data_IF_495185965854
#
_entry.id   IF_495185965854
#
_cell.length_a   1.000
_cell.length_b   1.000
_cell.length_c   1.000
_cell.angle_alpha   90.00
_cell.angle_beta   90.00
_cell.angle_gamma   90.00
#
_symmetry.space_group_name_H-M   'P 1'
#
loop_
_entity.id
_entity.type
_entity.pdbx_description
1 polymer ?
#
# COMPACT_ATOMS: atom_id res chain seq x y z
N UNK A 1 0.81 16.33 -2.18
CA UNK A 1 0.02 15.37 -2.97
C UNK A 1 0.84 14.10 -3.53
N UNK A 2 0.17 12.75 -3.33
CA UNK A 2 0.65 11.69 -4.16
C UNK A 2 0.80 11.99 -5.45
N UNK A 3 1.73 11.03 -5.88
CA UNK A 3 1.85 11.32 -7.36
C UNK A 3 2.65 9.96 -7.76
N UNK A 4 2.83 9.72 -9.14
CA UNK A 4 3.50 8.83 -9.50
C UNK A 4 5.22 9.21 -9.77
N UNK A 5 5.84 8.51 -8.84
CA UNK A 5 7.53 9.52 -8.79
C UNK A 5 8.37 8.42 -9.98
N UNK A 6 8.30 7.36 -10.17
CA UNK A 6 9.30 6.74 -10.83
C UNK A 6 7.88 5.79 -11.51
N UNK A 7 8.31 5.88 -12.85
CA UNK A 7 7.27 4.91 -14.46
C UNK A 7 8.68 3.98 -14.64
N UNK A 8 8.09 3.00 -15.47
CA UNK A 8 8.50 2.27 -16.42
C UNK A 8 9.82 1.27 -15.62
N UNK A 9 9.96 1.39 -14.63
CA UNK A 9 10.52 0.21 -13.59
C UNK A 9 10.94 -1.08 -14.24
N UNK A 10 12.04 -1.16 -14.54
CA UNK A 10 12.37 -2.19 -15.52
C UNK A 10 12.89 -3.36 -14.72
N UNK A 11 13.70 -3.15 -13.81
CA UNK A 11 14.49 -3.86 -12.29
C UNK A 11 14.64 -2.85 -10.94
N UNK A 12 14.20 -3.66 -9.87
CA UNK A 12 14.87 -3.34 -8.66
C UNK A 12 16.23 -3.80 -8.22
N UNK A 13 16.74 -3.33 -7.60
CA UNK A 13 18.09 -4.02 -6.67
C UNK A 13 18.16 -3.49 -5.03
N UNK A 14 18.03 -4.04 -4.49
CA UNK A 14 17.44 -3.53 -3.05
C UNK A 14 18.56 -4.17 -2.43
N UNK A 15 19.58 -3.30 -1.80
CA UNK A 15 21.37 -3.58 -0.52
C UNK A 15 19.99 -3.11 0.97
N UNK A 16 20.05 -4.47 1.41
CA UNK A 16 19.76 -4.18 2.97
C UNK A 16 20.14 -3.82 3.72
N UNK A 17 20.07 -2.95 4.51
CA UNK A 17 20.71 -2.66 5.44
C UNK A 17 20.81 -3.47 6.75
N UNK A 18 21.97 -3.74 7.82
CA UNK A 18 21.16 -4.61 8.44
C UNK A 18 20.97 -4.13 10.15
N UNK A 19 21.05 -3.08 10.17
CA UNK A 19 21.11 -2.09 11.38
C UNK A 19 19.79 -1.18 11.02
N UNK A 20 19.20 -1.37 12.47
CA UNK A 20 17.83 -0.77 12.78
C UNK A 20 17.85 1.04 12.25
N UNK A 21 16.87 1.76 11.67
CA UNK A 21 16.73 3.19 11.28
C UNK A 21 16.33 3.57 12.31
N UNK A 22 16.75 4.13 13.37
CA UNK A 22 16.03 5.01 14.18
C UNK A 22 15.73 6.75 14.36
N UNK A 23 15.07 7.00 14.87
CA UNK A 23 14.84 8.65 15.07
C UNK A 23 16.39 9.03 15.82
N UNK A 24 17.58 9.09 15.93
CA UNK A 24 18.63 8.92 16.45
C UNK A 24 19.97 8.35 15.30
N UNK A 25 19.20 7.62 14.93
CA UNK A 25 20.53 7.86 13.24
C UNK A 25 21.34 8.40 12.49
N UNK A 26 22.11 8.44 12.19
CA UNK A 26 23.40 9.56 11.83
C UNK A 26 23.55 8.79 10.16
N UNK A 27 24.27 9.76 9.97
CA UNK A 27 24.84 9.47 8.31
C UNK A 27 23.80 8.59 7.47
N UNK A 28 23.87 8.18 6.29
CA UNK A 28 22.91 7.38 5.67
C UNK A 28 21.39 6.71 5.80
N UNK A 29 21.59 6.75 7.72
CA UNK A 29 20.25 6.42 7.97
C UNK A 29 19.59 7.21 8.69
N UNK A 30 20.37 8.51 8.76
CA UNK A 30 19.68 9.93 9.46
C UNK A 30 18.21 10.16 9.36
N UNK A 31 17.37 10.52 10.14
CA UNK A 31 16.07 11.20 9.86
C UNK A 31 16.02 12.62 9.67
N UNK A 32 15.57 12.96 8.78
CA UNK A 32 15.21 14.67 9.25
C UNK A 32 15.27 15.15 10.13
N UNK A 33 15.61 16.11 11.09
CA UNK A 33 15.44 16.59 11.97
C UNK A 33 13.87 16.92 12.46
N UNK A 34 13.47 17.41 11.78
CA UNK A 34 11.75 17.88 11.90
C UNK A 34 10.99 16.75 12.41
N UNK A 35 11.38 15.27 11.70
CA UNK A 35 10.69 14.42 11.97
C UNK A 35 11.24 13.38 13.34
N UNK A 36 12.52 13.34 13.53
CA UNK A 36 12.73 13.18 14.58
C UNK A 36 12.82 14.16 16.26
N UNK A 37 12.21 15.46 15.47
CA UNK A 37 11.80 16.25 16.85
C UNK A 37 10.19 16.17 17.25
N UNK A 38 9.71 16.02 15.93
CA UNK A 38 8.31 15.45 16.43
C UNK A 38 7.71 13.75 17.02
N UNK A 39 9.31 13.43 16.36
CA UNK A 39 9.11 11.71 17.17
C UNK A 39 9.73 12.02 18.61
N UNK A 40 10.50 12.35 18.98
CA UNK A 40 10.75 12.89 20.35
C UNK A 40 9.72 13.64 21.45
N UNK A 41 9.56 14.84 20.82
CA UNK A 41 7.97 15.25 21.46
C UNK A 41 6.79 14.44 21.88
N UNK A 42 6.12 13.62 20.70
CA UNK A 42 5.59 13.08 21.08
C UNK A 42 5.75 11.10 22.04
N UNK A 43 6.54 11.25 22.07
CA UNK A 43 7.33 9.96 22.79
C UNK A 43 7.26 8.70 22.47
N UNK A 44 7.55 8.86 20.78
CA UNK A 44 6.77 7.72 19.98
C UNK A 44 8.31 6.64 20.80
N UNK A 45 9.25 6.76 20.68
CA UNK A 45 10.29 6.27 21.06
C UNK A 45 10.04 5.07 22.44
N UNK A 46 9.36 5.50 23.41
CA UNK A 46 8.79 4.41 24.17
C UNK A 46 7.05 3.55 23.88
N UNK A 47 7.05 3.62 22.35
CA UNK A 47 6.05 2.58 21.76
C UNK A 47 6.66 1.28 22.06
N UNK A 48 6.45 -0.10 21.91
CA UNK A 48 7.05 -1.34 22.26
C UNK A 48 6.76 -1.64 20.54
N UNK A 49 7.60 -2.04 20.10
CA UNK A 49 7.98 -2.88 18.93
C UNK A 49 7.69 -4.03 18.41
N UNK A 50 7.27 -5.08 20.00
CA UNK A 50 6.85 -6.39 19.79
C UNK A 50 5.79 -6.30 20.82
N UNK A 51 5.45 -7.66 20.34
CA UNK A 51 4.81 -8.61 22.13
C UNK A 51 5.18 -8.58 22.95
N UNK A 52 6.36 -8.86 22.90
CA UNK A 52 7.36 -9.20 24.21
C UNK A 52 7.71 -7.64 25.10
N UNK A 53 8.05 -6.71 23.99
CA UNK A 53 8.15 -5.44 24.69
C UNK A 53 6.93 -4.76 25.31
N UNK A 54 5.74 -5.22 24.59
CA UNK A 54 4.42 -4.77 24.59
C UNK A 54 3.74 -5.71 26.20
N UNK A 55 4.06 -6.61 26.09
CA UNK A 55 4.25 -7.23 27.64
C UNK A 55 5.29 -6.73 28.60
N UNK A 56 5.87 -6.77 28.50
CA UNK A 56 7.00 -6.13 29.45
C UNK A 56 6.76 -4.80 30.02
N UNK A 57 6.12 -3.90 29.25
CA UNK A 57 5.52 -2.41 29.44
C UNK A 57 4.36 -2.46 29.90
N UNK A 58 3.21 -3.76 30.18
CA UNK A 58 1.86 -3.72 30.50
C UNK A 58 1.25 -3.30 29.47
N UNK A 59 1.67 -3.34 28.08
CA UNK A 59 0.57 -2.69 26.99
C UNK A 59 0.55 -3.74 26.19
N UNK A 60 -1.43 -3.56 26.05
CA UNK A 60 -2.12 -4.40 25.01
C UNK A 60 -1.57 -4.60 23.23
N UNK A 61 -1.17 -3.90 22.86
CA UNK A 61 -0.76 -3.79 21.38
C UNK A 61 0.70 -3.06 20.93
N UNK A 62 1.47 -3.66 20.03
CA UNK A 62 2.67 -2.75 19.38
C UNK A 62 2.68 -2.39 18.11
N UNK A 63 3.54 -1.73 18.02
CA UNK A 63 3.94 -0.69 16.55
C UNK A 63 5.16 -1.96 16.17
N UNK A 64 4.65 -2.70 15.02
CA UNK A 64 5.46 -3.53 14.41
C UNK A 64 7.28 -3.20 13.80
N UNK A 65 8.11 -3.50 13.78
CA UNK A 65 9.14 -3.36 12.85
C UNK A 65 8.77 -3.38 11.44
N UNK A 66 9.01 -2.04 10.78
CA UNK A 66 8.78 -2.34 9.37
C UNK A 66 9.95 -1.81 8.07
N UNK A 67 10.20 -1.17 7.19
CA UNK A 67 11.48 -1.25 6.99
C UNK A 67 11.08 0.63 5.95
N UNK A 68 12.22 1.02 5.88
CA UNK A 68 12.38 2.25 5.06
C UNK A 68 13.30 2.29 3.96
N UNK A 69 13.39 2.94 3.31
CA UNK A 69 14.49 3.48 2.00
C UNK A 69 15.01 4.33 2.42
N UNK A 70 16.94 4.33 3.12
CA UNK A 70 17.31 5.33 3.24
C UNK A 70 17.90 6.60 2.30
N UNK A 71 17.66 5.26 0.92
CA UNK A 71 18.66 5.64 -0.35
C UNK A 71 17.75 5.17 -1.68
N UNK A 72 16.81 5.96 -2.55
CA UNK A 72 16.44 5.87 -3.60
C UNK A 72 17.15 6.28 -4.93
N UNK A 73 17.79 5.45 -5.60
CA UNK A 73 18.84 6.16 -7.01
C UNK A 73 17.93 5.38 -8.24
N UNK A 74 17.79 6.10 -9.09
CA UNK A 74 17.27 5.97 -10.54
C UNK A 74 18.42 5.95 -11.40
N UNK A 75 18.39 5.18 -12.55
CA UNK A 75 18.56 5.41 -13.67
C UNK A 75 18.44 4.76 -14.37
N UNK A 76 18.28 5.80 -15.73
CA UNK A 76 17.61 5.64 -17.01
C UNK A 76 18.06 4.31 -17.97
N UNK A 77 17.83 3.27 -18.64
CA UNK A 77 18.23 2.33 -19.59
C UNK A 77 17.26 2.12 -20.74
N UNK A 78 17.52 1.81 -21.96
CA UNK A 78 16.83 1.41 -23.35
C UNK A 78 15.58 0.63 -22.78
N UNK A 79 15.33 0.21 -21.83
CA UNK A 79 14.20 -0.76 -21.75
C UNK A 79 13.64 -0.31 -20.32
N UNK A 80 13.72 1.04 -19.70
CA UNK A 80 13.28 1.57 -18.97
C UNK A 80 14.04 1.73 -17.49
N UNK A 81 13.37 2.35 -16.29
CA UNK A 81 14.06 2.85 -15.14
C UNK A 81 14.96 1.69 -14.10
N UNK A 82 16.14 1.62 -14.03
CA UNK A 82 16.44 1.18 -12.94
C UNK A 82 16.68 1.36 -11.97
N UNK A 83 16.07 0.89 -10.97
CA UNK A 83 16.48 1.31 -9.26
C UNK A 83 17.31 0.67 -8.77
N UNK A 84 17.65 1.55 -7.93
CA UNK A 84 18.82 0.49 -6.63
C UNK A 84 18.16 1.40 -5.18
N UNK A 85 18.40 0.59 -4.51
CA UNK A 85 17.90 1.56 -2.69
C UNK A 85 18.65 0.48 -2.08
N UNK A 86 18.75 1.36 -1.26
CA UNK A 86 18.99 0.83 0.50
C UNK A 86 17.59 0.70 1.51
N UNK A 87 17.30 -0.64 1.48
CA UNK A 87 16.43 -0.37 2.59
C UNK A 87 16.82 -1.04 3.46
N UNK A 88 16.12 -0.62 4.66
CA UNK A 88 16.56 -0.75 6.62
C UNK A 88 15.44 -0.80 7.56
N UNK A 89 15.16 -1.45 8.40
CA UNK A 89 14.46 -2.09 8.99
C UNK A 89 14.00 -0.47 10.03
N UNK A 90 12.88 -0.40 10.09
CA UNK A 90 12.42 1.11 10.43
C UNK A 90 11.30 0.84 11.48
N UNK A 91 11.32 1.84 12.44
CA UNK A 91 10.25 1.73 13.59
C UNK A 91 8.75 2.63 12.99
N UNK A 92 7.99 1.48 12.72
CA UNK A 92 6.48 2.02 12.15
C UNK A 92 6.10 3.88 12.51
N UNK A 93 6.41 3.92 13.83
CA UNK A 93 5.73 5.38 14.62
C UNK A 93 6.98 6.63 13.64
N UNK A 94 7.95 6.52 13.20
CA UNK A 94 8.82 7.30 12.30
C UNK A 94 8.15 7.85 10.91
N UNK A 95 7.21 6.91 10.42
CA UNK A 95 5.93 7.22 9.28
C UNK A 95 4.99 8.72 10.54
N UNK A 96 4.65 8.42 11.38
CA UNK A 96 3.45 8.71 12.24
C UNK A 96 4.27 9.82 12.80
N UNK A 97 5.66 10.17 13.21
CA UNK A 97 5.78 11.50 13.20
C UNK A 97 5.78 12.67 12.00
N UNK A 98 6.66 11.82 10.75
CA UNK A 98 6.20 12.96 9.47
C UNK A 98 4.84 13.13 9.23
N UNK A 99 3.91 12.66 9.18
CA UNK A 99 2.36 12.45 9.67
C UNK A 99 2.13 14.04 10.15
N UNK A 100 2.69 13.91 11.52
CA UNK A 100 2.18 15.26 12.67
C UNK A 100 3.01 16.44 12.13
N UNK A 101 4.35 16.30 11.48
CA UNK A 101 5.01 17.33 11.11
C UNK A 101 3.87 18.29 9.73
N UNK A 102 3.92 17.47 8.76
CA UNK A 102 3.12 17.65 7.79
C UNK A 102 1.51 18.45 8.04
N UNK A 103 0.83 17.84 9.15
CA UNK A 103 -0.15 18.34 9.65
C UNK A 103 -0.17 19.39 10.90
N UNK A 104 1.00 19.84 11.48
CA UNK A 104 1.39 21.07 12.02
C UNK A 104 1.96 22.25 10.85
N UNK A 105 2.41 21.53 9.93
CA UNK A 105 3.04 22.73 8.85
C UNK A 105 1.66 22.73 7.98
N UNK A 106 1.02 23.13 7.63
CA UNK A 106 0.17 23.42 6.44
C UNK A 106 0.46 24.11 5.47
N UNK A 107 1.33 23.85 3.92
CA UNK A 107 2.18 24.94 3.18
C UNK A 107 3.62 24.20 2.70
N UNK A 108 3.55 23.38 3.11
CA UNK A 108 4.71 22.87 3.01
C UNK A 108 5.29 22.42 1.35
N UNK A 109 6.14 22.66 0.70
CA UNK A 109 6.11 22.41 -0.87
C UNK A 109 6.50 20.91 -0.80
N UNK A 110 6.47 20.51 -1.88
CA UNK A 110 6.47 18.97 -2.48
C UNK A 110 8.09 18.62 -2.19
N UNK A 111 8.85 19.40 -2.52
CA UNK A 111 10.54 19.13 -1.99
C UNK A 111 10.97 19.55 -0.44
N UNK A 112 10.21 19.92 0.20
CA UNK A 112 9.94 20.00 1.28
C UNK A 112 10.22 18.99 2.15
N UNK A 113 8.30 18.19 1.84
CA UNK A 113 8.02 16.90 2.21
C UNK A 113 8.69 15.73 1.82
N UNK A 114 9.52 15.77 0.68
CA UNK A 114 10.33 14.84 0.21
C UNK A 114 11.63 14.41 0.73
N UNK A 115 11.95 16.18 1.15
CA UNK A 115 13.59 16.00 2.08
C UNK A 115 12.88 15.34 3.60
N UNK A 116 12.61 15.73 4.02
CA UNK A 116 11.86 14.96 5.31
C UNK A 116 11.40 13.32 5.49
N UNK A 117 11.27 13.08 4.55
CA UNK A 117 10.45 11.79 4.38
C UNK A 117 11.46 10.52 4.82
N UNK A 118 10.55 9.95 5.94
CA UNK A 118 11.36 8.38 5.74
C UNK A 118 11.47 7.42 4.77
N UNK A 119 10.53 7.31 3.79
CA UNK A 119 10.35 6.73 2.83
C UNK A 119 9.93 4.94 3.24
N UNK A 120 8.80 4.99 4.12
CA UNK A 120 8.47 4.09 4.61
C UNK A 120 8.36 3.13 3.53
N UNK A 121 8.62 2.02 3.08
CA UNK A 121 8.50 1.07 2.31
C UNK A 121 6.95 0.24 2.13
N UNK A 122 6.59 0.70 1.06
CA UNK A 122 5.53 -0.14 0.69
C UNK A 122 5.59 -0.97 -0.47
N UNK A 123 4.63 -1.64 -0.39
CA UNK A 123 4.01 -2.17 -1.79
C UNK A 123 2.87 -2.58 -2.03
N UNK A 124 2.02 -2.83 -3.10
CA UNK A 124 0.88 -3.18 -4.19
C UNK A 124 0.56 -3.61 -5.17
N UNK A 125 -0.29 -4.79 -5.30
CA UNK A 125 -0.85 -5.09 -6.51
C UNK A 125 -2.13 -4.30 -7.28
N UNK A 126 -1.77 -3.95 -8.34
CA UNK A 126 -2.31 -3.46 -9.25
C UNK A 126 -3.29 -4.31 -10.16
N UNK A 127 -4.09 -4.68 -10.34
CA UNK A 127 -5.00 -5.53 -10.84
C UNK A 127 -5.95 -4.71 -11.77
N UNK A 128 -5.51 -4.71 -13.46
CA UNK A 128 -6.75 -4.84 -14.48
C UNK A 128 -7.55 -6.26 -14.53
N UNK A 129 -8.30 -5.84 -14.56
CA UNK A 129 -9.44 -6.86 -15.76
C UNK A 129 -10.09 -6.04 -16.14
N UNK A 130 -10.63 -7.29 -17.27
CA UNK A 130 -11.86 -7.12 -18.45
C UNK A 130 -13.12 -7.76 -18.19
N UNK A 131 -14.32 -7.00 -18.18
CA UNK A 131 -15.36 -7.69 -17.77
C UNK A 131 -16.27 -6.77 -18.79
N UNK A 132 -16.97 -7.22 -19.92
CA UNK A 132 -18.39 -7.29 -20.68
C UNK A 132 -16.96 -5.82 -21.90
N UNK A 133 -15.94 -6.24 -22.29
CA UNK A 133 -15.26 -5.58 -23.20
C UNK A 133 -14.51 -3.95 -22.97
N UNK A 134 -15.25 -3.71 -21.16
CA UNK A 134 -14.46 -2.62 -20.72
C UNK A 134 -13.19 -3.20 -19.64
N UNK A 135 -12.26 -2.18 -19.29
CA UNK A 135 -11.52 -2.44 -18.45
C UNK A 135 -11.90 -1.56 -17.30
N UNK A 136 -11.15 -2.06 -16.23
CA UNK A 136 -11.23 -2.04 -14.90
C UNK A 136 -10.08 -2.29 -13.86
N UNK A 137 -9.86 -1.47 -12.47
CA UNK A 137 -8.97 -1.69 -11.70
C UNK A 137 -10.16 -2.49 -10.91
N UNK A 138 -9.14 -3.86 -10.77
CA UNK A 138 -10.30 -4.48 -9.37
C UNK A 138 -8.98 -3.98 -8.30
N UNK A 139 -10.23 -3.05 -7.07
CA UNK A 139 -9.65 -2.25 -6.13
C UNK A 139 -9.80 -2.76 -4.97
N UNK A 140 -9.34 -3.12 -3.60
CA UNK A 140 -9.77 -2.98 -2.17
C UNK A 140 -10.63 -1.98 -2.01
N UNK A 141 -11.68 -1.59 -0.88
CA UNK A 141 -12.82 -0.84 -0.17
C UNK A 141 -11.78 -0.84 1.09
N UNK A 142 -11.39 -0.21 1.69
CA UNK A 142 -10.63 -0.20 3.05
C UNK A 142 -10.99 -0.54 3.91
N UNK A 143 -11.31 -1.77 5.11
CA UNK A 143 -11.72 -1.83 6.24
C UNK A 143 -11.32 -0.91 7.40
N UNK A 144 -11.19 -1.55 8.34
CA UNK A 144 -10.62 -0.91 9.76
C UNK A 144 -9.25 0.21 9.56
N UNK A 145 -8.97 0.09 8.89
CA UNK A 145 -7.62 0.89 8.48
C UNK A 145 -7.84 2.49 8.37
N UNK A 146 -7.03 3.20 8.23
CA UNK A 146 -6.38 4.71 8.01
C UNK A 146 -7.35 4.63 6.36
N UNK A 147 -8.41 5.55 6.54
CA UNK A 147 -9.73 5.84 5.19
C UNK A 147 -10.42 4.61 4.89
N UNK A 148 -10.80 3.81 6.24
CA UNK A 148 -11.93 3.00 6.44
C UNK A 148 -13.07 3.46 5.55
N UNK A 149 -13.44 2.45 4.32
CA UNK A 149 -14.25 3.07 3.57
C UNK A 149 -14.28 4.04 2.40
N UNK A 150 -12.48 4.19 2.30
CA UNK A 150 -12.42 4.08 0.74
C UNK A 150 -11.69 3.67 -0.10
N UNK A 151 -11.82 3.76 -1.41
CA UNK A 151 -11.18 3.06 -2.35
C UNK A 151 -9.68 3.07 -2.23
N UNK A 152 -8.96 2.21 -2.15
CA UNK A 152 -7.83 1.78 -2.79
C UNK A 152 -7.33 0.99 -3.91
N UNK A 153 -6.83 1.58 -5.39
CA UNK A 153 -6.82 1.39 -6.73
C UNK A 153 -5.91 0.40 -6.97
N UNK A 154 -5.10 -0.15 -5.77
CA UNK A 154 -4.62 -1.81 -5.51
C UNK A 154 -5.43 -2.82 -5.34
N UNK A 155 -5.32 -3.79 -5.66
CA UNK A 155 -6.47 -4.82 -4.72
C UNK A 155 -5.81 -5.47 -3.55
N UNK A 156 -4.56 -5.65 -3.52
CA UNK A 156 -3.44 -5.86 -2.37
C UNK A 156 -2.64 -4.78 -1.90
N UNK A 157 -2.15 -4.57 -0.90
CA UNK A 157 -1.35 -3.26 -0.50
C UNK A 157 -0.75 -3.30 1.08
N UNK A 158 0.63 -3.14 1.15
CA UNK A 158 1.02 -3.09 2.78
C UNK A 158 2.30 -2.71 2.71
N UNK A 159 2.73 -2.42 4.36
CA UNK A 159 4.09 -2.19 4.52
C UNK A 159 5.09 -3.86 4.37
N UNK A 160 6.21 -3.22 4.36
CA UNK A 160 7.07 -4.56 4.37
C UNK A 160 7.73 -4.91 5.24
N UNK A 161 7.60 -5.31 6.12
CA UNK A 161 7.76 -6.03 7.35
C UNK A 161 9.34 -5.68 7.17
N UNK A 162 9.89 -5.66 8.70
CA UNK A 162 11.19 -6.07 8.81
C UNK A 162 11.91 -7.11 8.40
N UNK A 163 10.64 -8.35 8.73
CA UNK A 163 11.11 -9.65 8.95
C UNK A 163 11.16 -10.35 7.19
N UNK A 164 11.11 -9.79 6.62
CA UNK A 164 11.09 -10.08 5.00
C UNK A 164 12.32 -9.58 4.17
N UNK A 165 13.06 -9.00 5.18
CA UNK A 165 13.88 -8.25 4.80
C UNK A 165 15.25 -9.49 4.37
N UNK A 166 14.89 -10.25 4.95
CA UNK A 166 15.70 -11.48 5.13
C UNK A 166 15.59 -12.50 3.65
N UNK A 167 14.39 -12.17 2.80
CA UNK A 167 13.96 -12.91 1.95
C UNK A 167 14.92 -12.35 0.79
N UNK A 168 14.80 -13.32 -0.55
CA UNK A 168 15.64 -13.11 -1.48
C UNK A 168 15.11 -12.02 -2.54
N UNK A 169 13.94 -11.86 -2.43
CA UNK A 169 13.00 -10.60 -2.81
C UNK A 169 12.01 -10.20 -1.72
N UNK A 170 12.42 -9.09 -0.95
CA UNK A 170 11.57 -8.64 0.22
C UNK A 170 10.09 -8.16 -0.51
N UNK A 171 10.37 -7.44 -1.62
CA UNK A 171 9.22 -6.79 -1.89
C UNK A 171 8.19 -7.92 -2.08
N UNK A 172 8.63 -8.94 -3.08
CA UNK A 172 7.24 -9.95 -3.14
C UNK A 172 6.70 -11.10 -2.04
N UNK A 173 7.82 -10.46 -1.23
CA UNK A 173 7.69 -11.47 -0.16
C UNK A 173 6.66 -10.70 0.76
N UNK A 174 6.53 -9.22 1.05
CA UNK A 174 5.69 -8.87 1.75
C UNK A 174 4.05 -8.85 1.00
N UNK A 175 4.20 -8.44 -0.65
CA UNK A 175 3.32 -8.69 -0.98
C UNK A 175 2.21 -9.87 -1.53
N UNK A 176 3.41 -11.27 -1.13
CA UNK A 176 2.44 -12.84 -1.36
C UNK A 176 1.62 -12.95 0.69
N UNK A 177 2.51 -12.03 1.86
CA UNK A 177 1.46 -11.85 2.97
C UNK A 177 0.01 -11.09 2.88
N UNK A 178 0.52 -10.20 2.53
CA UNK A 178 -0.64 -9.08 2.21
C UNK A 178 -1.97 -9.83 0.84
N UNK A 179 -1.96 -10.70 -0.03
CA UNK A 179 -2.39 -11.45 -0.63
C UNK A 179 -3.08 -12.61 -0.06
N UNK A 180 -1.98 -13.13 1.20
CA UNK A 180 -2.93 -14.02 1.65
C UNK A 180 -3.80 -13.62 2.94
N UNK A 181 -3.62 -12.63 3.61
CA UNK A 181 -4.01 -12.28 4.57
C UNK A 181 -5.42 -11.28 4.18
N UNK A 182 -5.51 -10.29 3.24
CA UNK A 182 -6.20 -9.57 2.43
C UNK A 182 -7.32 -10.05 1.58
N UNK A 183 -6.67 -11.21 1.03
CA UNK A 183 -7.65 -12.30 0.00
C UNK A 183 -7.46 -13.62 0.20
N UNK A 184 -6.88 -14.14 1.05
CA UNK A 184 -7.19 -15.61 1.32
C UNK A 184 -6.36 -16.23 -0.13
N UNK A 185 -5.55 -15.68 -0.81
CA UNK A 185 -4.95 -16.15 -2.08
C UNK A 185 -3.42 -16.05 -2.02
N UNK A 186 -2.72 -17.00 -2.67
CA UNK A 186 -1.63 -17.33 -2.82
C UNK A 186 -1.23 -16.28 -4.20
N UNK A 187 -0.84 -15.28 -4.12
CA UNK A 187 -0.38 -14.41 -5.31
C UNK A 187 0.87 -15.08 -6.13
N UNK A 188 0.89 -16.01 -6.25
CA UNK A 188 1.40 -17.15 -7.74
C UNK A 188 0.46 -17.72 -8.30
N UNK A 189 -1.10 -17.46 -7.62
CA UNK A 189 -2.33 -17.69 -8.83
C UNK A 189 -2.48 -16.47 -9.21
N UNK A 190 -1.94 -15.31 -8.97
CA UNK A 190 -2.22 -14.32 -9.81
C UNK A 190 -1.52 -13.84 -10.68
N UNK A 191 -0.93 -14.42 -10.95
CA UNK A 191 1.09 -14.12 -12.02
C UNK A 191 1.21 -12.50 -12.18
N UNK A 192 2.31 -12.23 -11.45
CA UNK A 192 2.67 -10.87 -11.32
C UNK A 192 4.00 -10.46 -12.27
N UNK A 193 3.80 -9.45 -12.51
CA UNK A 193 4.88 -8.66 -12.97
C UNK A 193 5.79 -8.03 -11.96
N UNK A 194 7.04 -7.80 -11.97
CA UNK A 194 8.05 -7.13 -11.20
C UNK A 194 7.19 -5.65 -11.04
N UNK A 195 7.86 -5.00 -9.84
CA UNK A 195 7.24 -3.55 -9.96
C UNK A 195 7.54 -2.65 -10.79
N UNK A 196 6.62 -1.89 -11.33
CA UNK A 196 6.32 -1.41 -12.58
C UNK A 196 6.61 0.06 -12.44
N UNK A 197 6.23 0.68 -11.39
CA UNK A 197 6.01 2.37 -11.24
C UNK A 197 6.08 2.60 -9.46
N UNK A 198 6.68 3.60 -9.24
CA UNK A 198 6.38 3.82 -7.55
C UNK A 198 5.48 4.90 -7.64
N UNK A 199 4.55 4.86 -6.43
CA UNK A 199 3.59 6.07 -6.05
C UNK A 199 4.44 6.80 -4.88
N UNK A 200 5.02 7.99 -5.05
CA UNK A 200 5.72 8.92 -4.48
C UNK A 200 4.42 9.05 -3.18
N UNK A 201 4.11 8.91 -2.09
CA UNK A 201 2.89 9.30 -0.81
C UNK A 201 3.86 9.71 0.21
N UNK A 202 4.88 10.56 0.15
CA UNK A 202 5.80 10.97 1.27
C UNK A 202 5.13 12.36 2.29
N UNK A 203 4.17 12.91 1.57
CA UNK A 203 2.79 13.44 2.51
C UNK A 203 2.68 12.56 3.31
N UNK A 204 2.72 11.23 3.53
CA UNK A 204 2.42 10.32 4.78
C UNK A 204 3.29 9.66 5.33
N UNK A 205 4.92 9.97 4.86
CA UNK A 205 5.82 9.08 5.12
C UNK A 205 6.17 8.10 4.55
N UNK A 206 5.20 8.02 2.71
CA UNK A 206 5.16 6.57 2.30
C UNK A 206 6.09 6.54 1.12
N UNK A 207 6.47 5.72 0.57
CA UNK A 207 6.41 5.13 -1.09
C UNK A 207 6.36 3.83 -1.26
N UNK A 208 5.75 3.64 -2.57
CA UNK A 208 5.03 2.42 -2.88
C UNK A 208 4.97 1.60 -3.64
N UNK A 209 6.11 0.66 -4.18
CA UNK A 209 6.45 -0.39 -5.17
C UNK A 209 4.84 -0.89 -6.10
N UNK A 210 4.67 -0.51 -7.01
CA UNK A 210 3.27 -1.21 -8.02
C UNK A 210 3.91 -2.20 -8.66
N UNK A 211 3.51 -3.90 -8.19
CA UNK A 211 3.26 -4.72 -9.10
C UNK A 211 1.79 -4.57 -10.18
N UNK A 212 1.93 -5.32 -10.86
CA UNK A 212 1.00 -5.58 -11.64
C UNK A 212 0.36 -6.84 -12.31
N UNK A 213 -1.03 -7.81 -11.86
CA UNK A 213 -1.79 -8.43 -12.07
C UNK A 213 -1.49 -9.04 -13.53
N UNK A 214 -1.34 -10.42 -13.82
CA UNK A 214 -0.98 -10.70 -15.22
C UNK A 214 -2.28 -11.37 -15.88
N UNK A 215 -3.28 -11.33 -16.43
CA UNK A 215 -4.23 -12.08 -17.43
C UNK A 215 -5.22 -12.68 -15.55
N UNK A 216 -5.23 -11.65 -15.10
CA UNK A 216 -6.20 -11.87 -13.70
C UNK A 216 -7.39 -12.16 -13.85
N UNK A 217 -7.90 -13.46 -13.51
CA UNK A 217 -9.18 -13.84 -13.42
C UNK A 217 -10.13 -13.37 -12.35
N UNK A 218 -10.86 -12.49 -12.82
CA UNK A 218 -11.44 -11.98 -11.95
C UNK A 218 -12.87 -12.09 -10.90
N UNK A 219 -13.25 -13.37 -11.68
CA UNK A 219 -13.95 -14.09 -10.91
C UNK A 219 -13.74 -15.24 -10.11
N UNK A 220 -12.45 -15.91 -10.47
CA UNK A 220 -11.21 -16.36 -9.17
C UNK A 220 -11.08 -15.31 -7.87
N UNK A 221 -11.07 -13.96 -8.34
CA UNK A 221 -10.44 -13.40 -7.19
C UNK A 221 -11.97 -13.22 -6.13
N UNK A 222 -12.70 -12.90 -6.79
CA UNK A 222 -14.10 -12.45 -6.14
C UNK A 222 -14.40 -13.62 -5.29
N UNK A 223 -14.76 -15.31 -6.09
CA UNK A 223 -15.00 -16.66 -5.26
C UNK A 223 -13.85 -16.36 -3.83
N UNK A 224 -13.08 -16.20 -3.78
CA UNK A 224 -11.59 -16.07 -2.97
C UNK A 224 -12.24 -15.37 -2.03
N UNK A 225 -12.18 -14.17 -1.71
CA UNK A 225 -12.50 -13.14 -1.32
C UNK A 225 -13.87 -13.36 -0.43
N UNK A 226 -14.42 -14.03 -1.33
CA UNK A 226 -16.25 -14.31 -0.80
C UNK A 226 -15.60 -15.58 0.27
N UNK A 227 -15.39 -16.73 -0.03
CA UNK A 227 -14.32 -17.93 0.59
C UNK A 227 -13.95 -17.30 1.71
N UNK A 228 -12.65 -16.30 2.01
CA UNK A 228 -11.88 -15.40 2.97
C UNK A 228 -12.97 -14.65 3.65
N UNK A 229 -14.00 -14.02 3.33
CA UNK A 229 -14.80 -13.12 3.86
C UNK A 229 -15.98 -13.88 5.13
N UNK A 230 -16.66 -14.74 3.90
CA UNK A 230 -17.68 -15.90 5.02
C UNK A 230 -16.95 -16.44 6.14
N UNK A 231 -15.50 -16.92 6.33
CA UNK A 231 -15.36 -17.72 7.21
C UNK A 231 -15.01 -16.74 8.21
N UNK A 232 -14.96 -15.52 8.10
CA UNK A 232 -14.28 -14.59 8.90
C UNK A 232 -15.90 -14.01 9.89
N UNK A 233 -16.76 -14.41 9.03
CA UNK A 233 -18.43 -13.30 9.56
C UNK A 233 -18.93 -14.86 10.06
N UNK A 234 -18.49 -15.98 10.30
CA UNK A 234 -19.04 -17.08 10.99
C UNK A 234 -18.64 -17.30 12.40
N UNK A 235 -17.90 -16.59 12.43
CA UNK A 235 -17.32 -16.10 14.18
C UNK A 235 -18.39 -14.94 14.82
N UNK A 236 -19.00 -15.97 15.45
CA UNK A 236 -20.44 -15.03 16.40
C UNK A 236 -19.87 -13.91 17.17
N UNK A 237 -21.20 -12.51 16.42
CA UNK A 237 -21.26 -11.68 17.00
C UNK A 237 -22.05 -10.59 15.70
N UNK A 238 -23.10 -9.62 16.22
CA UNK A 238 -23.75 -9.38 15.40
C UNK A 238 -23.17 -8.74 13.77
N UNK A 239 -23.53 -9.10 13.13
CA UNK A 239 -22.44 -9.06 11.50
C UNK A 239 -22.90 -7.49 10.95
N UNK A 240 -23.37 -6.96 11.33
CA UNK A 240 -23.55 -5.55 9.99
C UNK A 240 -22.54 -4.96 10.80
N UNK A 241 -22.42 -3.87 11.85
CA UNK A 241 -21.51 -3.41 12.52
C UNK A 241 -20.35 -3.43 12.66
N UNK A 242 -19.69 -4.68 13.38
CA UNK A 242 -18.74 -5.63 13.19
C UNK A 242 -18.26 -6.07 12.47
N UNK A 243 -18.35 -6.57 10.91
CA UNK A 243 -18.00 -7.08 9.80
C UNK A 243 -17.51 -6.12 9.23
N UNK A 244 -18.12 -4.79 8.97
CA UNK A 244 -17.22 -3.52 8.10
C UNK A 244 -16.15 -2.88 9.10
N UNK A 245 -16.29 -3.05 10.62
CA UNK A 245 -14.80 -2.85 11.32
C UNK A 245 -13.77 -3.67 11.45
N UNK A 246 -14.43 -5.04 11.33
CA UNK A 246 -13.25 -5.84 11.73
C UNK A 246 -12.29 -6.46 10.26
N UNK A 247 -12.76 -6.66 9.20
CA UNK A 247 -12.47 -6.77 8.23
C UNK A 247 -11.24 -6.03 7.66
N UNK A 248 -9.90 -6.51 7.35
CA UNK A 248 -9.54 -5.75 6.61
C UNK A 248 -9.62 -5.22 5.48
N UNK A 249 -10.29 -5.40 4.51
CA UNK A 249 -10.97 -5.35 3.51
C UNK A 249 -12.06 -5.58 3.27
N UNK A 250 -12.72 -4.10 2.95
CA UNK A 250 -14.49 -4.31 3.04
C UNK A 250 -15.35 -4.61 2.28
N UNK A 251 -14.99 -4.76 1.20
CA UNK A 251 -15.11 -5.11 0.10
C UNK A 251 -13.91 -5.17 -1.31
N UNK A 252 -15.00 -5.07 -2.73
CA UNK A 252 -13.84 -4.89 -3.66
C UNK A 252 -14.53 -3.97 -4.61
N UNK A 253 -14.08 -3.22 -5.24
CA UNK A 253 -14.38 -2.21 -6.13
C UNK A 253 -13.96 -2.65 -7.66
N UNK A 254 -14.53 -2.17 -8.81
CA UNK A 254 -14.73 -2.20 -9.88
C UNK A 254 -14.38 -0.72 -10.17
N UNK A 255 -13.34 -0.12 -10.35
CA UNK A 255 -13.20 0.94 -11.01
C UNK A 255 -12.49 1.10 -11.95
N UNK A 256 -13.30 1.67 -13.03
CA UNK A 256 -13.27 2.20 -14.46
C UNK A 256 -12.02 2.94 -14.85
N UNK A 257 -11.14 1.97 -15.94
CA UNK A 257 -10.18 2.61 -16.03
C UNK A 257 -10.33 3.80 -17.10
N UNK A 258 -11.39 4.35 -17.72
CA UNK A 258 -11.67 5.32 -18.48
C UNK A 258 -12.24 6.14 -18.08
N UNK A 259 -12.37 7.56 -17.77
CA UNK A 259 -12.99 7.86 -17.90
C UNK A 259 -13.39 8.70 -16.27
N UNK A 260 -12.43 7.85 -15.35
CA UNK A 260 -12.44 8.25 -13.62
C UNK A 260 -11.97 9.63 -13.91
N UNK A 261 -12.67 10.45 -13.25
CA UNK A 261 -12.15 12.02 -12.67
C UNK A 261 -12.62 11.78 -10.84
N UNK A 262 -13.01 13.24 -10.55
CA UNK A 262 -12.41 13.23 -9.03
C UNK A 262 -14.34 12.83 -8.26
N UNK A 263 -14.25 11.47 -8.09
CA UNK A 263 -15.64 11.11 -7.35
C UNK A 263 -16.30 9.65 -8.82
N UNK A 264 -15.54 8.70 -8.12
CA UNK A 264 -15.85 7.62 -9.34
C UNK A 264 -17.60 6.60 -8.57
N UNK A 265 -18.37 6.89 -9.53
CA UNK A 265 -19.12 5.48 -9.26
C UNK A 265 -19.19 4.62 -9.72
N UNK A 266 -18.29 4.01 -8.75
CA UNK A 266 -17.97 2.02 -8.51
C UNK A 266 -18.73 1.16 -8.33
N UNK A 267 -18.91 0.08 -8.86
CA UNK A 267 -19.43 -1.09 -8.62
C UNK A 267 -18.54 -2.13 -7.70
N UNK A 268 -19.40 -2.06 -6.60
CA UNK A 268 -18.55 -2.34 -5.40
C UNK A 268 -19.14 -3.73 -5.15
N UNK A 269 -18.80 -5.37 -4.90
CA UNK A 269 -19.01 -6.40 -4.43
C UNK A 269 -18.85 -6.09 -2.64
N UNK A 270 -19.78 -6.31 -1.83
CA UNK A 270 -19.48 -5.73 -0.31
C UNK A 270 -20.34 -6.60 0.13
N UNK A 271 -19.90 -6.85 1.65
CA UNK A 271 -21.14 -7.74 2.82
C UNK A 271 -22.03 -7.08 3.29
N UNK A 272 -23.12 -7.39 3.71
CA UNK A 272 -24.75 -7.39 3.72
C UNK A 272 -25.04 -8.70 4.63
N UNK A 273 -26.84 -8.37 5.24
CA UNK A 273 -26.91 -9.14 6.28
C UNK A 273 -27.49 -10.35 5.05
N UNK A 274 -27.34 -10.51 3.83
CA UNK A 274 -27.79 -11.56 2.97
C UNK A 274 -26.66 -12.26 2.57
N UNK A 275 -25.68 -12.02 2.96
CA UNK A 275 -24.31 -12.84 2.34
C UNK A 275 -23.82 -11.27 1.46
N UNK A 276 -23.02 -11.76 0.06
CA UNK A 276 -22.17 -10.26 -0.55
C UNK A 276 -22.90 -10.11 -1.35
N UNK A 277 -23.32 -8.93 -1.82
CA UNK A 277 -23.72 -8.21 -2.64
C UNK A 277 -23.15 -6.96 -3.25
N UNK A 278 -23.83 -6.63 -5.01
CA UNK A 278 -22.94 -5.69 -5.76
C UNK A 278 -24.39 -4.86 -5.49
N UNK A 279 -23.47 -3.58 -5.15
CA UNK A 279 -24.16 -2.20 -5.42
C UNK A 279 -23.26 -0.87 -5.85
N UNK A 280 -23.71 0.19 -6.43
CA UNK A 280 -23.48 0.93 -7.09
C UNK A 280 -23.33 2.16 -6.56
N UNK A 281 -22.23 2.63 -5.73
CA UNK A 281 -21.88 3.98 -5.00
C UNK A 281 -20.78 4.70 -5.37
N UNK A 282 -20.75 5.79 -4.74
CA UNK A 282 -19.76 6.75 -4.56
C UNK A 282 -19.63 6.97 -3.48
N UNK A 283 -17.63 6.93 -3.47
CA UNK A 283 -17.00 6.58 -2.42
C UNK A 283 -16.12 7.80 -2.30
N UNK A 284 -15.11 7.89 -1.15
CA UNK A 284 -13.77 8.67 -1.09
C UNK A 284 -12.61 7.70 -1.52
N UNK A 285 -11.59 8.90 -2.05
CA UNK A 285 -10.29 8.32 -3.13
C UNK A 285 -9.31 8.23 -2.13
N UNK A 286 -8.66 7.09 -1.43
CA UNK A 286 -6.98 7.13 -0.62
C UNK A 286 -5.79 8.14 -1.72
N UNK A 287 -5.45 8.99 -1.55
CA UNK A 287 -4.24 9.53 -2.51
C UNK A 287 -3.24 8.50 -3.00
N UNK A 288 -2.91 7.42 -2.45
CA UNK A 288 -2.51 6.37 -3.01
C UNK A 288 -3.25 6.26 -4.83
N UNK A 289 -4.72 6.35 -4.69
CA UNK A 289 -5.69 6.06 -5.92
C UNK A 289 -5.77 7.07 -5.97
N UNK A 290 -5.66 8.60 -5.89
CA UNK A 290 -6.19 9.76 -6.61
C UNK A 290 -4.79 9.71 -7.42
N UNK A 291 -3.50 9.44 -7.06
CA UNK A 291 -2.30 9.43 -7.43
C UNK A 291 -2.42 8.35 -9.20
N UNK A 292 -2.65 7.36 -8.71
CA UNK A 292 -2.93 6.07 -9.20
C UNK A 292 -3.95 7.05 -10.39
N UNK A 293 -5.04 7.48 -10.48
CA UNK A 293 -6.36 7.67 -11.44
C UNK A 293 -5.65 8.49 -11.98
N UNK A 294 -5.32 9.31 -11.21
CA UNK A 294 -4.22 10.95 -12.01
C UNK A 294 -3.45 10.26 -13.13
N UNK A 295 -2.68 9.64 -12.93
CA UNK A 295 -1.50 9.03 -13.89
C UNK A 295 -2.58 8.27 -15.13
N UNK A 296 -3.29 7.45 -14.97
CA UNK A 296 -4.62 6.98 -15.86
C UNK A 296 -5.34 8.09 -16.70
N UNK A 297 -5.51 8.97 -16.23
CA UNK A 297 -6.16 9.97 -17.37
C UNK A 297 -5.36 9.86 -18.33
N UNK A 298 -3.80 9.91 -18.55
CA UNK A 298 -3.48 9.60 -20.07
C UNK A 298 -3.56 8.35 -20.48
N UNK A 299 -4.03 8.25 -21.89
CA UNK A 299 -4.07 7.08 -22.71
C UNK A 299 -3.09 6.12 -23.04
N UNK A 300 -1.63 6.99 -22.93
CA UNK A 300 -0.67 6.12 -23.00
C UNK A 300 -0.60 5.23 -21.67
N UNK A 301 -0.76 5.68 -20.39
CA UNK A 301 -0.37 5.00 -19.19
C UNK A 301 -0.79 4.11 -18.81
N UNK A 302 -2.61 4.00 -19.22
CA UNK A 302 -3.95 3.07 -19.64
C UNK A 302 -3.22 1.90 -20.30
N UNK A 303 -2.55 2.41 -21.69
CA UNK A 303 -1.90 1.36 -22.39
C UNK A 303 -1.01 0.52 -21.93
N UNK A 304 -0.40 1.41 -21.33
CA UNK A 304 1.26 0.78 -20.80
C UNK A 304 0.86 -0.29 -19.59
N UNK A 305 -0.30 -0.30 -18.42
CA UNK A 305 -0.78 -0.68 -17.42
C UNK A 305 -1.16 -2.01 -18.41
N UNK A 306 -2.37 -1.87 -19.33
CA UNK A 306 -2.93 -3.17 -19.69
C UNK A 306 -1.91 -4.05 -20.45
N UNK A 307 -0.61 -3.28 -21.02
CA UNK A 307 0.17 -4.33 -21.71
C UNK A 307 0.99 -4.93 -20.52
N UNK A 308 0.93 -4.61 -20.09
CA UNK A 308 1.78 -5.04 -18.40
C UNK A 308 1.08 -5.96 -17.95
N UNK A 309 -0.27 -5.89 -18.05
CA UNK A 309 -1.41 -6.89 -17.47
C UNK A 309 -1.57 -7.76 -18.36
N UNK A 310 -1.24 -7.99 -19.63
CA UNK A 310 -1.08 -9.09 -20.87
C UNK A 310 -2.79 -8.75 -21.27
N UNK A 311 -3.29 -7.49 -21.56
CA UNK A 311 -4.05 -7.32 -22.34
C UNK A 311 -4.10 -6.78 -23.88
#
# INVERSE_FOLDING_TARGET
MATIGIESIREIRLNVVPAERRFDSCDDLAVHEHVRDAYQSKKYDGEPKSKDEADAQGKKSFNGLMSSFSRICTYPSDQGTVVIADIAPTRYLISQAMRDVVKASPGLSKEEIQDMSPDMANVSLVTPVKSNNQYFLLSQIKGKALGSGEIHAALVAGNIDAGYLKSKNPLAAALREECSEELGMDLSTLDHTSAVYMVDERETGQVNFAFVARNADADRIFDAYEASTKAKLAQKESLEVMALSLLPVAGIALVPLEGAGRGVNVRCYVPSEKGLLWVTETRGLRPYTQATLEYLTDQKNVRFLLEKAGF
#
